data_IF_911936407762
#
_entry.id   IF_911936407762
#
_cell.length_a   1.000
_cell.length_b   1.000
_cell.length_c   1.000
_cell.angle_alpha   90.00
_cell.angle_beta   90.00
_cell.angle_gamma   90.00
#
_symmetry.space_group_name_H-M   'P 1'
#
loop_
_entity.id
_entity.type
_entity.pdbx_description
1 polymer ?
#
# COMPACT_ATOMS: atom_id res chain seq x y z
N UNK A 1 21.13 -12.59 6.82
CA UNK A 1 20.55 -12.69 5.58
C UNK A 1 20.11 -14.52 6.00
N UNK A 2 18.95 -14.96 7.13
CA UNK A 2 18.88 -16.20 7.67
C UNK A 2 18.07 -16.75 6.29
N UNK A 3 18.22 -17.81 5.60
CA UNK A 3 17.34 -18.34 4.44
C UNK A 3 16.03 -19.45 5.81
N UNK A 4 15.09 -19.03 5.13
CA UNK A 4 14.45 -19.77 6.39
C UNK A 4 13.72 -20.80 5.81
N UNK A 5 14.40 -22.04 6.80
CA UNK A 5 14.02 -23.84 6.58
C UNK A 5 12.58 -23.65 6.45
N UNK A 6 12.10 -24.45 5.12
CA UNK A 6 11.03 -25.24 4.74
C UNK A 6 10.23 -25.51 6.19
N UNK A 7 9.01 -25.25 6.77
CA UNK A 7 8.47 -25.28 7.53
C UNK A 7 8.13 -26.81 7.84
N UNK A 8 8.63 -27.49 6.59
CA UNK A 8 8.49 -29.29 6.70
C UNK A 8 9.28 -30.25 7.32
N UNK A 9 10.27 -28.63 7.51
CA UNK A 9 11.53 -29.34 8.05
C UNK A 9 12.07 -29.26 9.41
N UNK A 10 11.26 -28.18 10.05
CA UNK A 10 10.88 -27.92 11.06
C UNK A 10 10.10 -28.80 12.37
N UNK A 11 10.70 -28.71 13.22
CA UNK A 11 9.88 -29.61 15.02
C UNK A 11 8.60 -28.30 15.18
N UNK A 12 7.62 -29.03 15.67
CA UNK A 12 6.52 -28.10 15.99
C UNK A 12 7.29 -27.29 16.79
N UNK A 13 8.15 -26.84 17.82
CA UNK A 13 9.05 -26.09 18.48
C UNK A 13 9.43 -24.81 17.65
N UNK A 14 10.56 -25.11 16.62
CA UNK A 14 11.07 -24.65 16.20
C UNK A 14 9.99 -23.67 15.24
N UNK A 15 8.77 -24.39 14.70
CA UNK A 15 7.59 -23.76 13.93
C UNK A 15 6.90 -22.70 14.75
N UNK A 16 6.54 -22.95 16.17
CA UNK A 16 6.26 -22.06 17.08
C UNK A 16 6.91 -20.54 17.40
N UNK A 17 8.16 -20.94 17.73
CA UNK A 17 9.14 -20.34 17.92
C UNK A 17 9.32 -18.81 16.71
N UNK A 18 9.26 -19.27 15.84
CA UNK A 18 9.45 -18.75 14.33
C UNK A 18 7.74 -17.54 14.33
N UNK A 19 6.92 -18.30 14.78
CA UNK A 19 5.35 -17.03 14.56
C UNK A 19 5.46 -16.69 15.66
N UNK A 20 6.46 -16.81 16.70
CA UNK A 20 6.37 -15.62 17.75
C UNK A 20 7.40 -14.40 17.45
N UNK A 21 8.15 -14.94 17.00
CA UNK A 21 9.12 -13.79 16.85
C UNK A 21 8.28 -12.81 15.48
N UNK A 22 7.53 -13.78 14.82
CA UNK A 22 6.63 -12.75 13.27
C UNK A 22 5.73 -11.58 14.25
N UNK A 23 5.28 -12.39 15.28
CA UNK A 23 4.38 -11.91 16.19
C UNK A 23 4.94 -10.45 16.81
N UNK A 24 5.61 -10.52 17.69
CA UNK A 24 6.36 -9.68 18.62
C UNK A 24 6.88 -8.55 17.48
N UNK A 25 7.28 -8.90 16.52
CA UNK A 25 7.87 -8.28 15.43
C UNK A 25 6.57 -7.44 14.80
N UNK A 26 5.96 -7.56 14.84
CA UNK A 26 4.39 -6.93 14.30
C UNK A 26 3.62 -6.40 15.42
N UNK A 27 3.98 -6.98 16.63
CA UNK A 27 3.27 -6.30 18.18
C UNK A 27 4.07 -4.79 18.06
N UNK A 28 5.49 -4.88 17.93
CA UNK A 28 6.57 -3.81 18.43
C UNK A 28 6.27 -2.50 17.28
N UNK A 29 5.85 -3.12 15.86
CA UNK A 29 5.24 -2.10 15.30
C UNK A 29 3.89 -1.39 15.26
N UNK A 30 3.20 -2.20 15.58
CA UNK A 30 1.80 -2.07 15.76
C UNK A 30 1.65 -0.75 17.18
N UNK A 31 2.32 -0.94 18.51
CA UNK A 31 2.76 -0.12 19.51
C UNK A 31 3.12 1.35 18.72
N UNK A 32 4.26 0.80 18.30
CA UNK A 32 5.09 2.35 17.43
C UNK A 32 3.64 3.15 16.54
N UNK A 33 2.91 2.37 16.16
CA UNK A 33 2.08 3.04 14.98
C UNK A 33 1.03 3.85 16.26
N UNK A 34 0.47 3.26 17.19
CA UNK A 34 -0.08 3.87 18.28
C UNK A 34 0.26 5.09 18.93
N UNK A 35 1.88 4.80 19.38
CA UNK A 35 2.58 5.85 19.72
C UNK A 35 3.43 7.19 19.27
N UNK A 36 3.16 6.68 17.80
CA UNK A 36 3.26 8.05 16.72
C UNK A 36 2.09 8.56 16.83
N UNK A 37 2.10 9.88 16.87
CA UNK A 37 0.71 10.97 16.85
C UNK A 37 0.19 10.44 15.38
N UNK A 38 -0.91 10.40 15.26
CA UNK A 38 -2.07 10.26 14.24
C UNK A 38 -2.37 11.53 13.84
N UNK A 39 -1.52 12.46 14.23
CA UNK A 39 -1.45 13.65 14.08
C UNK A 39 -0.18 14.08 13.78
N UNK A 40 0.20 14.14 12.67
CA UNK A 40 1.48 14.64 11.45
C UNK A 40 0.53 15.09 10.70
N UNK A 41 0.20 16.15 10.27
CA UNK A 41 -0.40 16.87 9.18
C UNK A 41 -1.42 16.13 8.63
N UNK A 42 -3.15 16.61 8.53
CA UNK A 42 -3.48 16.96 7.55
C UNK A 42 -3.28 17.71 6.48
N UNK A 43 -2.12 17.50 5.92
CA UNK A 43 -2.12 18.35 4.82
C UNK A 43 -3.69 17.87 3.78
N UNK A 44 -4.25 18.78 3.59
CA UNK A 44 -5.59 19.19 2.71
C UNK A 44 -4.72 18.94 1.41
N UNK A 45 -5.46 17.40 1.13
CA UNK A 45 -5.69 16.88 -0.06
C UNK A 45 -6.40 17.84 -0.85
N UNK A 46 -6.38 19.00 -1.88
CA UNK A 46 -7.19 19.56 -2.30
C UNK A 46 -6.83 18.92 -4.03
N UNK A 47 -8.35 18.29 -4.17
CA UNK A 47 -8.53 17.76 -5.51
C UNK A 47 -9.29 18.59 -6.15
N UNK A 48 -8.49 20.08 -6.43
CA UNK A 48 -8.59 20.39 -7.93
C UNK A 48 -8.57 19.77 -9.06
N UNK A 49 -8.88 18.85 -9.55
CA UNK A 49 -9.11 18.28 -11.25
C UNK A 49 -9.48 19.41 -11.85
N UNK A 50 -9.87 20.24 -12.54
CA UNK A 50 -9.82 20.59 -13.53
C UNK A 50 -10.27 19.95 -14.42
N UNK A 51 -11.12 19.42 -15.01
CA UNK A 51 -11.63 18.46 -16.10
C UNK A 51 -10.75 19.19 -17.19
N UNK A 52 -9.89 18.63 -17.94
CA UNK A 52 -9.63 18.86 -19.59
C UNK A 52 -10.71 19.17 -20.42
N UNK A 53 -11.20 19.67 -20.85
CA UNK A 53 -12.52 20.00 -21.41
C UNK A 53 -11.54 19.52 -23.08
N UNK A 54 -12.58 18.23 -23.19
CA UNK A 54 -12.95 17.24 -24.25
C UNK A 54 -13.06 18.18 -25.79
N UNK A 55 -12.28 18.61 -26.51
CA UNK A 55 -12.38 19.14 -27.73
C UNK A 55 -13.33 18.00 -28.53
N UNK A 56 -13.99 18.00 -28.47
CA UNK A 56 -14.94 17.17 -30.04
C UNK A 56 -15.06 18.31 -30.96
N UNK A 57 -13.86 17.66 -31.73
CA UNK A 57 -13.98 18.81 -33.24
C UNK A 57 -14.79 17.47 -34.31
N UNK A 58 -15.95 18.27 -34.96
CA UNK A 58 -16.57 17.98 -35.70
C UNK A 58 -16.05 18.27 -37.00
N UNK A 59 -15.98 16.46 -37.59
CA UNK A 59 -15.15 16.51 -38.66
C UNK A 59 -16.17 16.85 -39.86
N UNK A 60 -14.80 18.16 -40.38
CA UNK A 60 -15.86 18.42 -41.81
C UNK A 60 -16.02 17.35 -42.99
N UNK A 61 -16.97 16.72 -43.20
CA UNK A 61 -16.86 16.19 -44.19
C UNK A 61 -17.57 17.29 -45.66
N UNK A 62 -16.11 17.72 -46.85
CA UNK A 62 -16.70 18.73 -47.81
C UNK A 62 -17.03 17.52 -48.56
N UNK A 63 -18.44 17.20 -49.06
CA UNK A 63 -18.81 16.89 -50.44
C UNK A 63 -18.30 17.85 -51.60
N UNK A 64 -17.67 17.29 -52.21
CA UNK A 64 -16.63 17.30 -53.95
C UNK A 64 -18.12 17.73 -55.19
N UNK A 65 -18.21 18.91 -55.48
CA UNK A 65 -18.77 19.08 -56.25
C UNK A 65 -17.91 18.95 -57.76
#
# INVERSE_FOLDING_TARGET
>A
MHNALSPDRMTAAERLDEVADILAVGLIRLKARKSSRLSADARDSCLDYTARQSGHVPVNRRRKS
#
